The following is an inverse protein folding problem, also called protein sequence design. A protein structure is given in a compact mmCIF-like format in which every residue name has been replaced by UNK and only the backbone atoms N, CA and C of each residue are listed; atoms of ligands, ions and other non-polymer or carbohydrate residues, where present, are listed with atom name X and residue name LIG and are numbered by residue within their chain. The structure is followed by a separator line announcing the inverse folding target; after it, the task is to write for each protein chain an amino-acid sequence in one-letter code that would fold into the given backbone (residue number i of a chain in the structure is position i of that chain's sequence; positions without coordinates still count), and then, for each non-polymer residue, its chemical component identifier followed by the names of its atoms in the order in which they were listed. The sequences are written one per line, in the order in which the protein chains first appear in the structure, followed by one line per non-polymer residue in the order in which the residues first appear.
data_IF_538690041539
#
_entry.id   IF_538690041539
#
_cell.length_a   1.000
_cell.length_b   1.000
_cell.length_c   1.000
_cell.angle_alpha   90.00
_cell.angle_beta   90.00
_cell.angle_gamma   90.00
#
_symmetry.space_group_name_H-M   'P 1'
#
loop_
_entity.id
_entity.type
_entity.pdbx_description
1 polymer ?
#
# COMPACT_ATOMS: atom_id res chain seq x y z
N UNK A 1 -1.68 5.48 18.13
CA UNK A 1 -2.69 5.21 17.04
C UNK A 1 -2.40 3.56 16.54
N UNK A 2 -3.05 2.87 16.44
CA UNK A 2 -2.28 1.59 15.89
C UNK A 2 -3.83 1.13 15.24
N UNK A 3 -3.66 1.28 13.73
CA UNK A 3 -5.27 0.76 13.51
C UNK A 3 -5.07 -0.80 13.47
N UNK A 4 -6.20 -1.14 13.55
CA UNK A 4 -6.85 -2.32 13.72
C UNK A 4 -8.09 -2.16 13.04
N UNK A 5 -7.99 -3.64 12.05
CA UNK A 5 -9.26 -3.58 11.16
C UNK A 5 -10.02 -4.56 11.44
N UNK A 6 -11.37 -4.46 11.53
CA UNK A 6 -12.35 -5.33 11.84
C UNK A 6 -12.23 -6.32 11.20
N UNK A 7 -12.56 -8.15 11.51
CA UNK A 7 -12.89 -8.82 11.29
C UNK A 7 -14.42 -9.30 10.68
N UNK A 8 -14.53 -9.53 9.32
CA UNK A 8 -16.21 -9.76 8.65
C UNK A 8 -15.80 -10.37 7.64
N UNK A 9 -17.56 -10.86 7.07
CA UNK A 9 -17.39 -11.29 6.02
C UNK A 9 -18.14 -10.31 4.95
N UNK A 10 -18.72 -9.47 5.25
CA UNK A 10 -19.12 -8.56 4.14
C UNK A 10 -18.42 -6.83 4.59
N UNK A 11 -18.33 -5.91 3.94
CA UNK A 11 -17.90 -4.03 4.70
C UNK A 11 -19.19 -4.05 5.64
N UNK A 12 -20.41 -4.28 5.20
CA UNK A 12 -21.42 -3.63 6.30
C UNK A 12 -21.54 -4.52 7.20
N UNK A 13 -21.32 -5.68 7.65
CA UNK A 13 -20.79 -6.56 8.64
C UNK A 13 -19.73 -5.92 9.58
N UNK A 14 -18.76 -5.43 8.86
CA UNK A 14 -17.27 -4.91 9.42
C UNK A 14 -17.64 -4.10 10.48
N UNK A 15 -18.75 -2.98 10.00
CA UNK A 15 -19.19 -1.46 10.35
C UNK A 15 -20.05 -2.02 11.58
N UNK A 16 -21.06 -2.99 11.39
CA UNK A 16 -22.43 -3.13 12.14
C UNK A 16 -22.38 -4.43 13.06
N UNK A 17 -21.31 -5.36 12.88
CA UNK A 17 -21.35 -6.59 13.53
C UNK A 17 -19.93 -7.27 13.92
N UNK A 18 -18.95 -6.05 14.06
CA UNK A 18 -17.60 -6.43 14.32
C UNK A 18 -17.18 -6.92 15.96
N UNK A 19 -16.61 -8.03 16.09
CA UNK A 19 -16.31 -8.69 16.99
C UNK A 19 -15.28 -7.95 17.74
N UNK A 20 -14.06 -8.61 16.53
CA UNK A 20 -12.96 -8.94 16.68
C UNK A 20 -12.18 -7.70 15.68
N UNK A 21 -10.58 -7.09 16.04
CA UNK A 21 -9.85 -6.33 14.94
C UNK A 21 -8.33 -6.85 15.21
N UNK A 22 -7.69 -6.77 13.99
CA UNK A 22 -6.37 -7.52 13.76
C UNK A 22 -5.63 -6.42 12.98
N UNK A 23 -4.35 -5.96 13.14
CA UNK A 23 -3.68 -5.26 12.67
C UNK A 23 -3.03 -6.12 12.11
N UNK A 24 -2.61 -7.25 11.67
CA UNK A 24 -1.98 -7.85 10.81
C UNK A 24 -2.78 -9.73 10.56
N UNK A 25 -2.38 -10.29 9.66
CA UNK A 25 -2.67 -11.52 9.50
C UNK A 25 -2.70 -12.74 10.28
N UNK A 26 -1.32 -12.57 11.07
CA UNK A 26 -0.82 -13.45 12.12
C UNK A 26 -2.02 -13.16 13.43
N UNK A 27 -2.36 -11.68 13.54
CA UNK A 27 -3.30 -11.85 14.66
C UNK A 27 -4.39 -12.83 14.06
N UNK A 28 -5.46 -12.16 12.93
CA UNK A 28 -6.29 -12.96 12.85
C UNK A 28 -6.12 -14.35 12.97
N UNK A 29 -5.27 -15.02 12.34
CA UNK A 29 -4.89 -16.16 12.01
C UNK A 29 -4.79 -16.81 13.67
N UNK A 30 -4.57 -16.42 15.06
CA UNK A 30 -4.53 -16.50 15.99
C UNK A 30 -5.66 -16.24 16.60
N UNK A 31 -6.67 -16.02 16.25
CA UNK A 31 -7.86 -15.85 16.99
C UNK A 31 -9.43 -17.28 16.38
N UNK A 32 -8.49 -18.26 15.85
CA UNK A 32 -8.89 -19.30 15.41
C UNK A 32 -10.57 -19.32 14.91
N UNK A 33 -10.37 -18.07 14.18
CA UNK A 33 -12.23 -17.71 13.52
C UNK A 33 -12.51 -18.90 12.71
N UNK A 34 -13.98 -19.37 12.82
CA UNK A 34 -14.55 -19.77 11.82
C UNK A 34 -14.64 -19.48 10.71
N UNK A 35 -14.06 -19.95 9.76
CA UNK A 35 -13.62 -19.57 7.94
C UNK A 35 -11.96 -19.20 7.88
N UNK A 36 -11.87 -19.16 6.72
CA UNK A 36 -10.66 -18.88 5.59
C UNK A 36 -10.56 -17.28 5.64
N UNK A 37 -9.41 -17.05 6.08
CA UNK A 37 -8.83 -15.59 5.93
C UNK A 37 -8.76 -15.27 4.07
N UNK A 38 -9.53 -14.74 3.61
CA UNK A 38 -8.77 -13.93 1.95
C UNK A 38 -8.10 -13.02 2.18
N UNK A 39 -8.37 -11.99 2.97
CA UNK A 39 -7.33 -11.12 3.12
C UNK A 39 -7.39 -9.66 3.64
N UNK A 40 -6.58 -8.90 3.44
CA UNK A 40 -7.67 -7.42 3.55
C UNK A 40 -8.17 -7.13 2.96
N UNK A 41 -9.23 -6.34 2.44
CA UNK A 41 -9.76 -6.02 0.96
C UNK A 41 -10.28 -4.64 1.67
N UNK A 42 -10.33 -3.70 0.78
CA UNK A 42 -11.19 -2.68 0.85
C UNK A 42 -12.97 -2.53 -0.08
N UNK A 43 -13.55 -2.30 0.38
CA UNK A 43 -14.99 -2.61 -0.09
C UNK A 43 -15.41 -0.74 0.08
N UNK A 44 -15.87 -0.76 -1.48
CA UNK A 44 -17.20 0.47 -1.43
C UNK A 44 -18.50 0.27 -1.40
N UNK A 45 -19.06 1.32 -0.26
CA UNK A 45 -20.36 1.42 0.02
C UNK A 45 -21.47 2.53 -0.34
N UNK A 46 -22.10 2.70 -0.87
CA UNK A 46 -22.82 3.60 -0.97
C UNK A 46 -24.33 3.58 0.01
N UNK A 47 -24.00 3.98 1.11
CA UNK A 47 -25.57 3.79 2.07
C UNK A 47 -26.95 4.84 1.55
N UNK A 48 -27.55 4.65 1.66
CA UNK A 48 -28.59 5.87 2.07
C UNK A 48 -28.51 6.52 2.88
N UNK A 49 -28.53 8.04 2.48
CA UNK A 49 -28.33 9.29 3.51
C UNK A 49 -28.99 9.64 4.30
N UNK A 50 -30.00 8.51 4.59
CA UNK A 50 -30.40 8.61 6.43
C UNK A 50 -29.67 7.65 7.37
N UNK A 51 -29.03 7.02 6.72
CA UNK A 51 -28.35 5.64 7.27
C UNK A 51 -27.01 5.57 7.79
N UNK A 52 -26.24 7.11 6.77
CA UNK A 52 -24.79 7.42 7.08
C UNK A 52 -24.12 7.70 8.48
N UNK A 53 -25.01 8.41 9.65
CA UNK A 53 -24.77 8.81 10.57
C UNK A 53 -25.02 7.46 11.34
N UNK A 54 -25.84 6.61 11.72
CA UNK A 54 -25.35 5.29 12.26
C UNK A 54 -24.72 4.82 11.98
N UNK A 55 -24.16 4.35 10.54
CA UNK A 55 -23.66 3.40 10.06
C UNK A 55 -21.70 4.53 10.75
N UNK A 56 -21.81 5.40 11.08
CA UNK A 56 -20.60 5.97 11.48
C UNK A 56 -20.71 6.18 12.57
N UNK A 57 -21.39 6.02 13.88
CA UNK A 57 -21.44 6.09 15.14
C UNK A 57 -20.96 4.48 15.21
N UNK A 58 -21.80 3.49 14.54
CA UNK A 58 -21.90 2.27 14.58
C UNK A 58 -19.99 1.95 14.43
N UNK A 59 -20.02 1.86 13.44
CA UNK A 59 -18.40 2.23 13.06
C UNK A 59 -17.40 2.75 14.16
N UNK A 60 -17.20 3.98 14.88
CA UNK A 60 -16.94 4.32 15.96
C UNK A 60 -16.76 3.69 17.43
N UNK A 61 -17.95 2.73 17.46
CA UNK A 61 -18.30 2.11 18.73
C UNK A 61 -17.85 0.76 18.55
N UNK A 62 -17.36 0.24 17.41
CA UNK A 62 -16.57 -0.58 17.01
C UNK A 62 -15.50 -1.02 17.79
N UNK A 63 -14.69 -2.44 17.31
CA UNK A 63 -13.04 -2.81 17.77
C UNK A 63 -12.17 -2.28 17.13
N UNK A 64 -12.68 -1.35 15.85
CA UNK A 64 -11.10 -1.45 14.33
C UNK A 64 -11.33 0.43 14.67
N UNK A 65 -9.69 0.64 14.68
CA UNK A 65 -9.67 2.05 14.51
C UNK A 65 -9.02 2.62 12.52
N UNK A 66 -9.44 3.12 12.69
CA UNK A 66 -9.36 3.99 10.86
C UNK A 66 -9.84 3.39 9.87
N UNK A 67 -10.03 2.07 9.92
CA UNK A 67 -10.99 1.20 8.81
C UNK A 67 -11.81 1.84 8.04
N UNK A 68 -12.57 2.70 8.27
CA UNK A 68 -13.55 3.92 7.68
C UNK A 68 -13.05 5.02 7.08
N UNK A 69 -13.16 5.41 6.06
CA UNK A 69 -13.24 6.49 5.34
C UNK A 69 -14.27 7.20 4.47
N UNK A 70 -14.62 8.33 4.10
CA UNK A 70 -15.63 8.79 3.79
C UNK A 70 -15.49 9.76 2.51
N UNK A 71 -16.08 9.39 1.51
CA UNK A 71 -16.18 10.31 0.32
C UNK A 71 -18.00 10.85 -0.13
N UNK A 72 -17.81 11.66 -0.89
CA UNK A 72 -18.87 12.16 -2.00
C UNK A 72 -18.59 11.55 -3.07
N UNK A 73 -20.42 11.29 -4.02
CA UNK A 73 -20.04 11.12 -5.17
C UNK A 73 -20.21 12.16 -6.03
N UNK A 74 -20.77 11.83 -7.44
CA UNK A 74 -20.60 13.15 -8.27
C UNK A 74 -21.88 13.78 -7.95
N UNK A 75 -23.16 13.11 -7.07
CA UNK A 75 -24.61 13.62 -6.86
C UNK A 75 -24.63 14.09 -5.29
N UNK A 76 -23.60 14.34 -4.82
CA UNK A 76 -23.24 14.54 -3.39
C UNK A 76 -23.80 13.61 -2.68
N UNK A 77 -23.60 12.07 -2.83
CA UNK A 77 -24.29 11.01 -1.79
C UNK A 77 -23.18 10.66 -1.24
N UNK A 78 -23.09 10.60 0.43
CA UNK A 78 -21.85 9.85 0.83
C UNK A 78 -21.47 8.41 0.44
N UNK A 79 -20.10 7.91 0.08
CA UNK A 79 -19.91 6.90 -0.43
C UNK A 79 -18.89 6.77 1.06
N UNK A 80 -19.09 5.44 1.31
CA UNK A 80 -18.00 4.66 2.22
C UNK A 80 -16.95 3.58 1.67
N UNK A 81 -15.95 3.86 2.06
CA UNK A 81 -14.38 2.59 2.08
C UNK A 81 -14.25 2.19 3.20
N UNK A 82 -15.08 0.98 3.50
CA UNK A 82 -14.34 0.48 4.30
C UNK A 82 -13.20 -1.12 4.05
N UNK A 83 -12.24 -0.86 5.16
CA UNK A 83 -11.50 -1.87 5.00
C UNK A 83 -11.28 -2.94 6.06
N UNK A 84 -11.01 -4.07 5.59
CA UNK A 84 -11.61 -5.27 6.74
C UNK A 84 -10.61 -6.53 6.29
N UNK A 85 -10.49 -7.63 7.15
CA UNK A 85 -9.90 -8.53 6.95
C UNK A 85 -11.18 -9.55 6.88
N UNK A 86 -11.48 -9.67 5.66
CA UNK A 86 -12.54 -10.53 4.93
C UNK A 86 -12.30 -12.23 5.56
N UNK A 87 -13.12 -12.59 5.62
CA UNK A 87 -13.48 -13.75 5.96
C UNK A 87 -14.26 -14.66 5.43
N UNK A 88 -13.92 -15.92 4.86
CA UNK A 88 -14.80 -16.68 3.54
C UNK A 88 -15.57 -17.89 4.69
N UNK A 89 -16.78 -18.71 3.93
CA UNK A 89 -17.00 -19.83 5.11
C UNK A 89 -15.70 -20.92 4.48
N UNK A 90 -15.31 -22.18 5.30
CA UNK A 90 -14.44 -23.19 4.69
C UNK A 90 -15.38 -24.15 4.11
N UNK A 91 -16.36 -24.15 3.33
CA UNK A 91 -17.41 -24.78 2.62
C UNK A 91 -16.83 -24.29 1.37
N UNK A 92 -16.08 -25.31 0.76
CA UNK A 92 -15.38 -25.47 -0.73
C UNK A 92 -16.54 -24.68 -1.74
N UNK A 93 -16.67 -23.75 -2.16
CA UNK A 93 -17.41 -23.11 -2.95
C UNK A 93 -16.52 -23.34 -3.90
N UNK A 94 -17.02 -23.97 -5.11
CA UNK A 94 -16.72 -24.53 -6.38
C UNK A 94 -15.63 -23.36 -7.28
N UNK A 95 -14.34 -23.45 -7.15
CA UNK A 95 -13.25 -22.60 -7.45
C UNK A 95 -14.53 -21.92 -9.12
N UNK A 96 -14.74 -20.48 -8.59
CA UNK A 96 -15.40 -19.52 -9.91
C UNK A 96 -14.24 -19.73 -10.45
N UNK A 97 -14.19 -19.74 -11.94
CA UNK A 97 -13.11 -19.95 -12.70
C UNK A 97 -12.44 -18.18 -12.77
N UNK A 98 -10.49 -18.23 -12.63
CA UNK A 98 -10.42 -17.29 -13.06
C UNK A 98 -10.49 -16.49 -14.37
N UNK A 99 -11.01 -14.99 -14.40
CA UNK A 99 -10.51 -14.28 -15.37
C UNK A 99 -9.93 -14.94 -16.19
N UNK A 100 -10.03 -15.53 -17.39
CA UNK A 100 -8.75 -15.67 -18.52
C UNK A 100 -8.93 -14.44 -19.38
N UNK A 101 -7.87 -13.80 -18.59
CA UNK A 101 -6.96 -13.03 -19.21
C UNK A 101 -5.47 -13.37 -19.52
N UNK A 102 -5.65 -14.15 -20.44
CA UNK A 102 -3.93 -14.65 -21.00
C UNK A 102 -3.54 -13.73 -21.99
N UNK A 103 -2.75 -12.37 -22.48
CA UNK A 103 -2.30 -12.37 -23.80
C UNK A 103 -1.31 -13.45 -23.58
N UNK A 104 -1.18 -13.96 -24.86
CA UNK A 104 -0.09 -14.72 -25.29
C UNK A 104 0.95 -13.79 -25.58
N UNK A 105 2.19 -14.17 -24.69
CA UNK A 105 3.47 -13.79 -25.20
C UNK A 105 4.38 -14.99 -24.20
N UNK A 106 4.80 -15.63 -25.67
CA UNK A 106 5.89 -16.35 -26.25
C UNK A 106 7.18 -15.82 -25.33
N UNK A 107 7.74 -16.95 -24.15
CA UNK A 107 9.50 -16.60 -24.20
C UNK A 107 9.67 -15.66 -23.57
N UNK A 108 10.13 -15.48 -21.73
CA UNK A 108 11.27 -15.57 -21.70
C UNK A 108 11.60 -16.05 -20.39
N UNK A 109 11.91 -17.23 -20.00
CA UNK A 109 12.81 -17.59 -18.75
C UNK A 109 13.57 -16.91 -18.64
N UNK A 110 13.86 -15.55 -17.76
CA UNK A 110 15.38 -14.73 -17.60
C UNK A 110 15.24 -13.78 -16.91
N UNK A 111 14.64 -14.67 -15.24
CA UNK A 111 15.17 -13.47 -14.62
C UNK A 111 14.80 -12.00 -14.43
N UNK A 112 13.58 -11.70 -13.94
CA UNK A 112 13.53 -10.33 -13.86
C UNK A 112 13.74 -9.66 -12.84
N UNK A 113 15.19 -9.22 -12.50
CA UNK A 113 15.99 -8.63 -11.56
C UNK A 113 15.73 -7.20 -11.73
N UNK A 114 14.53 -6.96 -11.78
CA UNK A 114 14.28 -4.99 -11.85
C UNK A 114 14.82 -4.57 -10.71
N UNK A 115 15.99 -5.27 -9.57
CA UNK A 115 16.69 -4.71 -8.90
C UNK A 115 17.85 -4.56 -9.17
N UNK A 116 18.53 -5.18 -10.31
CA UNK A 116 19.88 -5.17 -11.19
C UNK A 116 20.32 -3.85 -11.63
N UNK A 117 19.41 -2.80 -11.94
CA UNK A 117 19.61 -1.94 -12.65
C UNK A 117 20.02 -0.81 -11.71
N UNK A 118 20.00 -0.80 -10.52
CA UNK A 118 20.44 0.10 -9.53
C UNK A 118 21.80 -0.04 -8.86
N UNK A 119 22.43 -1.75 -9.52
CA UNK A 119 24.16 -2.08 -8.78
C UNK A 119 25.22 -1.77 -9.83
N UNK A 120 24.22 -1.66 -10.93
CA UNK A 120 25.36 -1.06 -12.42
C UNK A 120 26.48 -0.24 -11.88
N UNK A 121 27.75 -0.86 -11.16
CA UNK A 121 28.85 -0.59 -10.99
C UNK A 121 29.06 0.16 -12.44
N UNK A 122 28.90 1.54 -12.42
CA UNK A 122 29.78 2.08 -13.53
C UNK A 122 31.27 2.41 -13.25
N UNK A 123 31.88 1.55 -13.62
CA UNK A 123 33.37 1.54 -12.84
C UNK A 123 33.98 2.89 -13.57
N UNK A 124 34.78 3.67 -12.47
CA UNK A 124 35.19 4.86 -12.63
C UNK A 124 36.50 4.90 -13.64
N UNK A 125 35.99 5.69 -14.63
CA UNK A 125 37.09 6.24 -15.55
C UNK A 125 38.41 6.89 -14.56
N UNK A 126 39.56 6.13 -14.69
CA UNK A 126 40.34 7.13 -14.04
C UNK A 126 41.05 7.85 -14.78
N UNK A 127 40.74 9.39 -14.42
CA UNK A 127 41.17 10.32 -14.99
C UNK A 127 42.67 10.27 -15.15
N UNK A 128 43.53 10.60 -16.17
CA UNK A 128 44.81 10.55 -15.79
C UNK A 128 45.12 11.97 -15.28
N UNK A 129 46.03 12.55 -13.73
CA UNK A 129 46.06 13.11 -13.25
C UNK A 129 47.11 14.01 -14.24
N UNK A 130 46.79 15.16 -14.33
CA UNK A 130 47.83 16.44 -15.21
C UNK A 130 49.10 16.22 -13.80
N UNK A 131 50.10 16.88 -14.35
CA UNK A 131 51.19 16.64 -13.09
C UNK A 131 51.03 18.50 -12.74
N UNK A 132 51.17 18.67 -11.81
CA UNK A 132 50.78 19.78 -10.96
C UNK A 132 51.99 20.85 -11.43
N UNK A 133 51.08 22.11 -11.78
CA UNK A 133 51.79 23.19 -12.83
C UNK A 133 52.83 23.93 -11.47
N UNK A 134 54.20 24.22 -11.54
CA UNK A 134 54.81 25.10 -10.31
C UNK A 134 54.44 26.34 -10.52
N UNK A 135 53.70 26.98 -10.96
CA UNK A 135 53.04 28.21 -10.07
C UNK A 135 51.87 28.03 -9.76
N UNK A 136 51.38 26.64 -9.18
CA UNK A 136 49.88 26.93 -8.53
C UNK A 136 49.97 27.49 -6.81
N UNK A 137 51.55 27.45 -6.88
CA UNK A 137 51.57 28.10 -5.17
C UNK A 137 51.74 29.88 -4.99
N UNK A 138 51.68 30.21 -6.40
CA UNK A 138 52.07 31.57 -6.48
C UNK A 138 50.56 32.40 -6.38
N UNK A 139 49.74 32.26 -4.93
CA UNK A 139 48.43 32.84 -4.66
C UNK A 139 49.03 34.23 -4.59
N UNK A 140 49.89 35.07 -4.99
CA UNK A 140 50.21 36.51 -5.05
C UNK A 140 50.34 36.75 -6.18
N UNK A 141 49.45 37.32 -6.66
CA UNK A 141 49.36 38.52 -7.84
C UNK A 141 50.35 39.44 -7.79
N UNK A 142 51.18 39.29 -8.98
CA UNK A 142 52.24 41.22 -8.71
C UNK A 142 51.53 42.26 -8.50
N UNK A 143 52.16 42.91 -7.24
CA UNK A 143 51.48 44.33 -7.74
C UNK A 143 51.62 44.70 -9.07
N UNK A 144 50.31 44.93 -9.69
CA UNK A 144 50.21 46.02 -10.43
C UNK A 144 50.27 47.53 -10.24
N UNK A 145 51.49 47.85 -10.64
CA UNK A 145 52.00 49.11 -10.60
C UNK A 145 51.11 50.13 -10.75
N UNK A 146 49.86 51.05 -10.04
CA UNK A 146 49.55 52.33 -10.78
C UNK A 146 50.57 53.09 -11.14
N UNK A 147 49.82 53.98 -12.02
CA UNK A 147 50.44 55.40 -12.10
C UNK A 147 50.60 56.46 -11.29
#
# INVERSE_FOLDING_TARGET
MSHAYPIARTARTAITKAEHAARSRAQVEALDLKGILQGLETEWLTPASRDVARLLEQAEAGPGEGFLQHYEDAKGNTVLAVTYWKMVSRTPKLADKAPDDAPTTAQTAGDDHTDDLYFRHRGSKRRKSRPADPNQLDMFEKPRKPD
#
